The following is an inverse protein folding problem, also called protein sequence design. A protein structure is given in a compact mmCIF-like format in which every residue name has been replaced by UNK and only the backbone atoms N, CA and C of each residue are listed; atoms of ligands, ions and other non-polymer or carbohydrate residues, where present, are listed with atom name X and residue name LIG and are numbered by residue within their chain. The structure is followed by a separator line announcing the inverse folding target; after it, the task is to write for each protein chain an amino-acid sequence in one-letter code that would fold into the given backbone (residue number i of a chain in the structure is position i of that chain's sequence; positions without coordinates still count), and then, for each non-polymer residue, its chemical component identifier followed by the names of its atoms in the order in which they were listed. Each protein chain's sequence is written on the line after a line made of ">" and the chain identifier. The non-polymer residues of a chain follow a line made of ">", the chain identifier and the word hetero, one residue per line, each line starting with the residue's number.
data_IF_654912180218
#
_entry.id   IF_654912180218
#
_cell.length_a   1.000
_cell.length_b   1.000
_cell.length_c   1.000
_cell.angle_alpha   90.00
_cell.angle_beta   90.00
_cell.angle_gamma   90.00
#
_symmetry.space_group_name_H-M   'P 1'
#
loop_
_entity.id
_entity.type
_entity.pdbx_description
1 polymer ?
#
# COMPACT_ATOMS: atom_id res chain seq x y z
N UNK A 1 19.47 -2.18 16.55
CA UNK A 1 19.03 -3.33 16.85
C UNK A 1 18.91 -4.34 15.86
N UNK A 2 17.88 -5.28 15.76
CA UNK A 2 17.12 -5.52 14.30
C UNK A 2 16.86 -4.24 13.94
N UNK A 3 17.30 -4.15 12.64
CA UNK A 3 16.88 -2.84 11.70
C UNK A 3 15.50 -3.08 10.81
N UNK A 4 15.00 -4.34 11.33
CA UNK A 4 13.87 -4.63 10.78
C UNK A 4 12.38 -4.29 11.50
N UNK A 5 12.63 -4.30 12.83
CA UNK A 5 11.65 -3.59 13.92
C UNK A 5 11.96 -2.39 14.40
N UNK A 6 13.41 -2.26 14.15
CA UNK A 6 13.45 -0.76 14.78
C UNK A 6 12.45 0.58 14.14
N UNK A 7 12.11 0.70 12.97
CA UNK A 7 11.48 1.92 12.58
C UNK A 7 10.02 1.80 13.54
N UNK A 8 9.12 0.62 13.40
CA UNK A 8 8.15 0.34 13.92
C UNK A 8 8.32 0.88 15.35
N UNK A 9 9.25 0.12 15.90
CA UNK A 9 10.10 0.62 17.67
C UNK A 9 9.81 2.57 17.93
N UNK A 10 10.54 2.72 17.06
CA UNK A 10 10.74 4.14 16.99
C UNK A 10 9.45 5.01 16.96
N UNK A 11 8.33 4.83 16.10
CA UNK A 11 6.72 5.29 16.22
C UNK A 11 6.31 5.12 17.43
N UNK A 12 6.63 3.44 18.16
CA UNK A 12 5.39 3.02 19.43
C UNK A 12 6.19 4.27 20.21
N UNK A 13 7.82 4.47 20.59
CA UNK A 13 8.42 4.80 21.49
C UNK A 13 7.89 6.74 21.13
N UNK A 14 7.84 7.23 19.96
CA UNK A 14 7.26 8.67 19.89
C UNK A 14 6.24 8.63 20.62
N UNK A 15 4.91 7.49 20.40
CA UNK A 15 3.78 7.41 20.85
C UNK A 15 4.05 7.37 22.22
N UNK A 16 4.53 6.85 23.15
CA UNK A 16 4.97 6.60 24.79
C UNK A 16 5.46 7.92 24.71
N UNK A 17 6.07 8.58 24.49
CA UNK A 17 6.90 9.61 25.26
C UNK A 17 5.84 11.19 24.82
N UNK A 18 5.05 10.99 23.67
CA UNK A 18 4.22 12.27 23.61
C UNK A 18 2.89 12.46 23.82
N UNK A 19 2.97 10.82 24.06
CA UNK A 19 0.79 10.74 24.26
C UNK A 19 0.23 10.74 23.40
N UNK A 20 0.56 10.95 22.18
CA UNK A 20 -0.20 11.15 21.03
C UNK A 20 -0.58 10.11 20.09
N UNK A 21 -1.72 9.41 20.22
CA UNK A 21 -1.63 8.03 19.19
C UNK A 21 -1.32 7.85 18.10
N UNK A 22 -0.99 7.00 17.67
CA UNK A 22 -0.12 5.87 16.45
C UNK A 22 -1.05 5.32 15.80
N UNK A 23 -1.13 5.61 14.63
CA UNK A 23 -1.26 4.77 13.31
C UNK A 23 0.12 4.38 12.51
N UNK A 24 0.43 3.05 12.06
CA UNK A 24 1.37 2.55 11.54
C UNK A 24 0.71 2.25 10.13
N UNK A 25 1.12 3.06 8.80
CA UNK A 25 0.74 2.62 7.89
C UNK A 25 1.55 1.72 7.44
N UNK A 26 0.44 0.46 6.43
CA UNK A 26 0.99 -0.56 5.07
C UNK A 26 2.05 -1.36 6.14
N UNK A 27 1.57 -2.03 7.23
CA UNK A 27 1.88 -2.62 8.25
C UNK A 27 2.61 -4.46 7.67
N UNK A 28 3.48 -4.44 6.85
CA UNK A 28 3.92 -5.54 6.70
C UNK A 28 5.76 -5.82 6.99
N UNK A 29 5.80 -6.83 6.69
CA UNK A 29 7.80 -7.21 6.62
C UNK A 29 7.35 -9.06 5.61
N UNK A 30 8.65 -8.75 4.69
CA UNK A 30 9.09 -10.14 4.01
C UNK A 30 9.28 -11.41 4.35
N UNK A 31 9.92 -11.43 6.01
CA UNK A 31 10.43 -12.21 6.22
C UNK A 31 10.42 -13.49 7.10
N UNK A 32 9.90 -14.30 7.01
CA UNK A 32 9.28 -15.58 7.79
C UNK A 32 9.07 -15.49 9.25
N UNK A 33 7.91 -15.36 9.30
CA UNK A 33 7.56 -15.51 11.52
C UNK A 33 7.62 -14.32 11.51
N UNK A 34 7.74 -12.93 10.96
CA UNK A 34 8.30 -11.72 11.40
C UNK A 34 6.28 -11.01 12.05
N UNK A 35 5.82 -11.96 11.35
CA UNK A 35 3.97 -11.05 11.46
C UNK A 35 4.04 -11.12 13.04
N UNK A 36 4.03 -12.42 13.74
CA UNK A 36 3.81 -12.38 14.68
C UNK A 36 4.97 -11.47 16.05
N UNK A 37 5.95 -11.66 15.50
CA UNK A 37 7.31 -10.40 16.40
C UNK A 37 6.62 -8.55 16.34
N UNK A 38 6.07 -8.47 15.02
CA UNK A 38 5.49 -7.31 15.04
C UNK A 38 4.09 -6.67 15.22
N UNK A 39 3.47 -7.85 15.77
CA UNK A 39 2.13 -8.22 16.52
C UNK A 39 2.68 -7.36 18.10
N UNK A 40 3.02 -8.20 18.10
CA UNK A 40 3.76 -8.16 19.58
C UNK A 40 4.24 -7.34 20.11
N UNK A 41 5.14 -6.07 19.48
CA UNK A 41 5.50 -4.50 19.55
C UNK A 41 4.10 -3.89 19.92
N UNK A 42 3.24 -4.00 18.78
CA UNK A 42 1.70 -3.22 18.74
C UNK A 42 1.16 -3.31 20.18
N UNK A 43 1.23 -4.84 20.32
CA UNK A 43 0.47 -5.32 22.30
C UNK A 43 0.98 -4.90 23.41
N UNK A 44 2.32 -5.13 23.25
CA UNK A 44 3.37 -4.07 24.19
C UNK A 44 3.09 -2.77 24.31
N UNK A 45 2.67 -1.98 23.63
CA UNK A 45 2.45 -0.29 23.27
C UNK A 45 1.33 -0.42 23.99
N UNK A 46 0.43 -1.20 23.36
CA UNK A 46 -1.27 -0.91 23.87
C UNK A 46 -1.73 -1.60 25.21
N UNK A 47 -0.54 -2.59 25.47
CA UNK A 47 -0.41 -3.10 27.15
C UNK A 47 -0.17 -2.16 27.81
N UNK A 48 0.85 -1.17 27.71
CA UNK A 48 1.56 -0.04 28.31
C UNK A 48 0.25 1.25 28.54
N UNK A 49 -0.50 1.13 27.88
CA UNK A 49 -1.64 2.26 27.07
C UNK A 49 -1.58 3.40 26.06
N UNK A 50 -0.74 2.83 25.34
CA UNK A 50 -0.75 3.51 24.47
C UNK A 50 -1.86 3.59 22.80
N UNK A 51 -2.05 4.22 22.89
CA UNK A 51 -3.02 4.00 21.33
C UNK A 51 -2.60 3.83 19.87
N UNK A 52 -1.72 2.84 19.71
CA UNK A 52 -1.35 1.88 18.94
C UNK A 52 -2.45 1.54 17.66
N UNK A 53 -2.19 1.55 16.41
CA UNK A 53 -3.27 1.29 15.38
C UNK A 53 -2.14 0.83 14.62
N UNK A 54 -2.90 0.10 13.32
CA UNK A 54 -2.38 -0.05 12.13
C UNK A 54 -2.76 0.00 11.25
N UNK A 55 -2.45 0.04 9.59
CA UNK A 55 -3.30 -0.59 8.66
C UNK A 55 -2.65 -1.35 7.87
N UNK A 56 -3.49 -2.27 7.00
CA UNK A 56 -2.35 -3.00 5.88
C UNK A 56 -3.46 -3.64 4.63
N UNK A 57 -2.90 -3.98 3.68
CA UNK A 57 -3.35 -4.30 2.43
C UNK A 57 -2.98 -5.91 1.96
N UNK A 58 -4.11 -6.82 1.61
CA UNK A 58 -3.89 -8.43 1.70
C UNK A 58 -3.01 -9.20 0.65
N UNK A 59 -1.89 -8.17 0.26
CA UNK A 59 -1.16 -8.81 -1.50
C UNK A 59 0.12 -8.10 -0.82
N UNK A 60 0.94 -9.92 -1.06
CA UNK A 60 2.32 -9.62 -0.62
C UNK A 60 3.53 -8.95 -1.61
N UNK A 61 2.75 -7.54 -1.98
CA UNK A 61 3.75 -6.99 -3.07
C UNK A 61 3.45 -5.52 -2.67
N UNK A 62 4.15 -4.29 -2.34
CA UNK A 62 4.36 -3.17 -2.49
C UNK A 62 4.36 -2.90 -3.76
N UNK A 63 4.24 -0.93 -3.49
CA UNK A 63 4.24 -0.51 -4.92
C UNK A 63 4.60 1.30 -4.49
N UNK A 64 5.40 1.83 -4.87
CA UNK A 64 5.62 3.19 -5.06
C UNK A 64 7.02 3.15 -6.15
N UNK A 65 7.18 4.83 -5.78
CA UNK A 65 7.81 5.22 -6.94
C UNK A 65 9.63 4.63 -7.11
N UNK A 66 9.99 4.73 -8.25
CA UNK A 66 11.48 4.30 -8.78
C UNK A 66 12.69 5.08 -7.42
N UNK A 67 12.62 6.34 -7.43
CA UNK A 67 12.93 7.16 -6.73
C UNK A 67 13.24 6.90 -5.02
N UNK A 68 12.37 6.35 -4.58
CA UNK A 68 12.19 5.86 -2.85
C UNK A 68 13.12 4.88 -2.51
N UNK A 69 13.78 3.83 -4.34
CA UNK A 69 15.14 3.15 -4.24
C UNK A 69 16.27 3.24 -3.26
N UNK A 70 16.69 5.08 -3.92
CA UNK A 70 17.91 5.93 -3.24
C UNK A 70 17.70 5.86 -2.08
N UNK A 71 19.18 6.20 -1.14
CA UNK A 71 19.48 7.09 0.01
C UNK A 71 18.63 8.22 0.27
N UNK A 72 18.23 8.30 0.98
CA UNK A 72 17.12 9.64 1.59
C UNK A 72 17.92 10.87 1.43
N UNK A 73 19.71 10.95 1.38
CA UNK A 73 20.13 11.96 1.35
C UNK A 73 20.14 12.83 -0.15
N UNK A 74 20.03 12.02 -1.19
CA UNK A 74 20.09 11.99 -2.04
C UNK A 74 18.69 13.46 -2.64
N UNK A 75 17.54 13.23 -1.75
CA UNK A 75 16.55 13.57 -2.04
C UNK A 75 16.35 15.47 -1.48
N UNK A 76 17.67 15.33 -0.86
CA UNK A 76 17.67 16.82 -0.21
C UNK A 76 17.36 17.93 -1.12
N UNK A 77 16.75 19.34 -0.73
CA UNK A 77 16.19 20.31 -1.97
C UNK A 77 15.16 20.13 -2.65
N UNK A 78 14.69 18.71 -3.13
CA UNK A 78 13.94 18.27 -3.69
C UNK A 78 14.37 17.91 -5.18
N UNK A 79 12.78 17.98 -5.78
CA UNK A 79 13.05 17.46 -7.36
C UNK A 79 14.52 17.91 -8.17
N UNK A 80 14.53 19.05 -8.67
CA UNK A 80 15.55 18.95 -9.15
C UNK A 80 16.75 19.50 -8.91
N UNK A 81 16.79 19.65 -7.43
CA UNK A 81 18.28 19.51 -6.98
C UNK A 81 18.61 17.46 -7.10
N UNK A 82 17.77 16.87 -7.04
CA UNK A 82 17.90 15.17 -6.83
C UNK A 82 18.39 14.82 -8.31
N UNK A 83 17.14 15.28 -9.42
CA UNK A 83 17.85 15.27 -11.06
C UNK A 83 19.44 15.82 -11.01
N UNK A 84 19.45 16.67 -10.62
CA UNK A 84 21.39 17.53 -10.81
C UNK A 84 22.08 16.53 -10.06
N UNK A 85 21.50 15.94 -8.98
CA UNK A 85 22.77 15.05 -8.30
C UNK A 85 22.88 13.54 -9.03
N UNK A 86 21.87 12.79 -9.40
CA UNK A 86 22.02 11.86 -10.37
C UNK A 86 22.57 12.09 -11.54
N UNK A 87 23.07 13.84 -12.09
CA UNK A 87 24.09 13.56 -13.16
C UNK A 87 25.79 13.62 -12.79
N UNK A 88 25.88 13.54 -11.44
CA UNK A 88 27.37 13.54 -11.22
C UNK A 88 27.52 12.36 -10.70
N UNK A 89 28.91 11.31 -11.39
CA UNK A 89 29.62 10.19 -10.99
C UNK A 89 29.78 9.76 -9.64
N UNK A 90 30.40 10.23 -8.50
CA UNK A 90 31.22 10.33 -7.50
C UNK A 90 29.58 10.07 -6.83
N UNK A 91 28.15 10.66 -6.96
CA UNK A 91 27.24 10.55 -6.14
C UNK A 91 26.64 9.03 -6.94
N UNK A 92 26.59 8.90 -7.71
CA UNK A 92 26.39 7.64 -8.33
C UNK A 92 27.00 6.22 -7.67
N UNK A 93 27.92 6.66 -7.51
CA UNK A 93 29.05 5.80 -6.74
C UNK A 93 28.56 5.61 -5.44
N UNK A 94 28.79 6.43 -4.56
CA UNK A 94 27.78 6.67 -3.41
C UNK A 94 26.63 5.72 -3.35
N UNK A 95 25.87 6.31 -4.28
CA UNK A 95 24.08 5.37 -4.14
C UNK A 95 24.53 4.13 -4.19
N UNK A 96 25.39 3.59 -5.19
CA UNK A 96 25.77 1.94 -5.51
C UNK A 96 26.37 1.37 -3.81
N UNK A 97 27.36 1.95 -3.23
CA UNK A 97 28.08 1.38 -2.04
C UNK A 97 26.66 1.55 -1.64
N UNK A 98 25.83 2.55 -1.12
CA UNK A 98 24.73 2.06 -0.17
C UNK A 98 23.92 1.33 -0.18
N UNK A 99 23.50 0.88 -1.71
CA UNK A 99 22.27 -0.08 -1.93
C UNK A 99 22.58 -1.02 -2.08
N UNK A 100 23.49 -1.31 -2.94
CA UNK A 100 24.02 -2.99 -3.37
C UNK A 100 23.81 -3.65 -1.69
N UNK A 101 24.08 -3.47 -0.68
CA UNK A 101 23.79 -4.34 0.24
C UNK A 101 22.76 -4.54 0.62
N UNK A 102 21.98 -4.04 0.23
CA UNK A 102 20.17 -3.88 0.68
C UNK A 102 18.93 -4.47 -0.51
N UNK A 103 19.85 -4.78 -1.90
CA UNK A 103 19.31 -5.28 -3.00
C UNK A 103 19.18 -6.70 -3.22
N UNK A 104 19.28 -7.64 -2.04
CA UNK A 104 19.04 -9.15 -2.22
C UNK A 104 17.28 -9.38 -1.27
N UNK A 105 17.33 -10.43 -2.64
CA UNK A 105 15.97 -10.74 -2.67
C UNK A 105 15.55 -10.11 -4.20
N UNK A 106 15.73 -10.93 -5.46
CA UNK A 106 16.09 -10.05 -6.91
C UNK A 106 15.51 -8.71 -7.29
N UNK A 107 15.93 -7.75 -7.84
CA UNK A 107 15.27 -7.00 -8.07
C UNK A 107 14.32 -6.97 -9.84
N UNK A 108 14.26 -8.88 -10.26
CA UNK A 108 13.33 -9.04 -10.90
C UNK A 108 12.13 -9.03 -10.26
N UNK A 109 12.32 -9.01 -9.35
CA UNK A 109 10.58 -8.89 -8.44
C UNK A 109 10.22 -7.28 -8.51
N UNK A 110 11.09 -6.24 -9.13
CA UNK A 110 11.05 -5.05 -9.45
C UNK A 110 10.24 -4.54 -10.66
N UNK A 111 8.44 -4.56 -10.67
CA UNK A 111 7.99 -4.78 -12.04
C UNK A 111 7.83 -3.04 -12.10
N UNK A 112 7.80 -2.26 -13.36
CA UNK A 112 7.55 -0.88 -13.61
C UNK A 112 5.99 -1.05 -13.70
N UNK A 113 4.98 -0.25 -13.15
CA UNK A 113 3.95 0.05 -12.87
C UNK A 113 3.72 1.34 -13.97
N UNK A 114 4.54 2.20 -13.58
CA UNK A 114 4.10 3.41 -14.57
C UNK A 114 5.71 3.91 -14.72
N UNK A 115 5.64 4.35 -16.27
CA UNK A 115 6.72 5.35 -16.85
C UNK A 115 5.78 6.31 -17.68
N UNK A 116 6.18 7.44 -16.93
CA UNK A 116 5.61 9.21 -17.79
C UNK A 116 5.55 9.21 -18.83
N UNK A 117 7.14 8.44 -19.65
CA UNK A 117 6.90 8.91 -21.12
C UNK A 117 6.77 7.80 -22.04
N UNK A 118 6.03 8.10 -23.44
CA UNK A 118 5.57 7.23 -24.56
C UNK A 118 6.66 6.61 -24.61
N UNK A 119 8.44 7.21 -24.37
CA UNK A 119 9.29 6.63 -25.80
C UNK A 119 9.49 5.45 -24.71
N UNK A 120 9.58 5.35 -23.23
CA UNK A 120 10.02 4.83 -22.67
C UNK A 120 8.87 3.38 -22.35
N UNK A 121 7.67 3.88 -22.15
CA UNK A 121 6.61 2.98 -22.37
C UNK A 121 7.11 1.45 -22.07
N UNK A 122 7.37 0.95 -23.41
CA UNK A 122 7.74 -0.34 -23.35
C UNK A 122 8.13 -1.28 -22.23
N UNK A 123 9.06 -0.79 -21.07
CA UNK A 123 9.10 -0.78 -19.86
C UNK A 123 8.29 -1.20 -18.52
N UNK A 124 7.03 -0.74 -19.25
CA UNK A 124 6.00 -1.06 -18.19
C UNK A 124 5.63 -2.58 -18.22
N UNK A 125 5.68 -3.18 -16.69
CA UNK A 125 5.25 -4.73 -17.07
C UNK A 125 6.82 -5.36 -17.44
N UNK A 126 8.00 -4.89 -17.27
CA UNK A 126 8.92 -5.28 -17.33
C UNK A 126 10.03 -4.96 -15.95
N UNK A 127 10.86 -6.16 -15.70
CA UNK A 127 12.02 -6.08 -14.43
C UNK A 127 12.74 -4.75 -14.29
N UNK A 128 13.63 -3.99 -13.32
CA UNK A 128 14.13 -3.57 -13.08
C UNK A 128 15.55 -4.10 -13.49
N UNK A 129 15.77 -5.64 -13.73
CA UNK A 129 16.34 -6.43 -14.00
C UNK A 129 16.80 -6.40 -15.61
N UNK A 130 15.78 -6.58 -16.40
CA UNK A 130 15.49 -6.98 -17.74
C UNK A 130 15.97 -5.30 -18.45
N UNK A 131 15.68 -3.95 -17.58
CA UNK A 131 16.20 -3.09 -18.31
C UNK A 131 18.10 -2.56 -18.37
N UNK A 132 18.58 -3.16 -16.70
CA UNK A 132 19.78 -3.15 -16.88
C UNK A 132 20.87 -3.95 -17.58
N UNK A 133 20.14 -5.05 -17.74
CA UNK A 133 20.58 -6.10 -18.80
C UNK A 133 20.42 -5.49 -20.94
N UNK A 134 19.36 -4.88 -20.65
CA UNK A 134 19.54 -4.40 -21.78
C UNK A 134 19.93 -3.26 -22.45
N UNK A 135 20.21 -2.27 -21.15
CA UNK A 135 21.68 -1.44 -21.29
C UNK A 135 22.58 -1.70 -21.18
N UNK A 136 23.21 -2.81 -20.48
CA UNK A 136 24.14 -2.76 -19.99
C UNK A 136 25.05 -2.06 -19.09
N UNK A 137 24.73 -1.77 -18.08
CA UNK A 137 24.93 -0.69 -17.49
C UNK A 137 24.44 -1.46 -15.68
N UNK A 138 25.35 -0.87 -15.10
CA UNK A 138 25.70 -1.04 -13.27
C UNK A 138 23.81 -1.07 -13.22
N UNK A 139 23.52 -1.88 -11.83
CA UNK A 139 21.91 -1.50 -11.76
C UNK A 139 21.42 0.23 -11.04
N UNK A 140 23.05 1.02 -10.29
CA UNK A 140 22.65 2.15 -10.10
C UNK A 140 22.84 3.06 -11.14
N UNK A 141 23.41 2.81 -12.32
CA UNK A 141 23.73 3.72 -13.62
C UNK A 141 22.12 3.42 -13.93
N UNK A 142 21.87 2.37 -14.13
CA UNK A 142 20.86 2.39 -14.78
C UNK A 142 19.34 3.07 -14.44
N UNK A 143 19.11 2.88 -13.08
CA UNK A 143 18.04 3.57 -12.28
C UNK A 143 18.20 5.27 -12.03
N UNK A 144 19.61 5.89 -12.08
CA UNK A 144 19.86 7.28 -12.20
C UNK A 144 19.48 7.26 -13.40
N UNK A 145 20.04 6.55 -14.70
CA UNK A 145 19.71 7.25 -16.15
C UNK A 145 18.02 7.10 -16.42
N UNK A 146 17.25 6.20 -15.71
CA UNK A 146 16.10 5.95 -15.73
C UNK A 146 15.47 7.44 -15.59
N UNK A 147 15.66 7.78 -14.05
CA UNK A 147 15.06 8.24 -13.55
C UNK A 147 15.10 9.82 -13.73
N UNK A 148 16.29 9.86 -14.53
CA UNK A 148 16.75 11.84 -15.64
C UNK A 148 15.75 11.42 -16.31
N UNK A 149 15.79 10.60 -17.30
CA UNK A 149 15.21 10.25 -18.74
C UNK A 149 13.45 10.92 -18.58
N UNK A 150 12.87 9.74 -17.22
CA UNK A 150 11.55 10.05 -17.07
C UNK A 150 11.07 11.49 -16.29
N UNK A 151 12.19 12.07 -15.88
CA UNK A 151 11.85 13.34 -15.19
C UNK A 151 11.45 12.97 -13.84
N UNK A 152 11.66 11.85 -13.25
CA UNK A 152 11.57 11.08 -11.81
C UNK A 152 10.19 10.38 -11.80
N UNK A 153 9.57 10.30 -13.49
CA UNK A 153 7.71 9.97 -13.18
C UNK A 153 8.45 8.24 -13.44
N UNK A 154 8.27 7.57 -12.43
CA UNK A 154 8.23 6.05 -13.07
C UNK A 154 7.94 5.44 -11.46
N UNK A 155 6.87 4.73 -11.23
CA UNK A 155 6.75 3.57 -10.23
C UNK A 155 6.77 2.21 -10.49
N UNK A 156 7.10 1.35 -9.41
CA UNK A 156 7.54 -0.29 -9.71
C UNK A 156 5.97 -0.46 -9.01
N UNK A 157 5.83 -2.15 -9.04
CA UNK A 157 5.71 -3.09 -7.70
C UNK A 157 6.73 -4.09 -7.55
N UNK A 158 6.88 -4.05 -6.50
CA UNK A 158 8.27 -5.28 -5.80
C UNK A 158 6.90 -6.13 -5.14
N UNK A 159 7.01 -7.68 -5.65
CA UNK A 159 6.56 -8.62 -5.33
C UNK A 159 7.18 -9.38 -4.20
N UNK A 160 7.59 -8.95 -3.42
CA UNK A 160 8.73 -9.60 -2.22
C UNK A 160 8.11 -9.67 -0.78
N UNK A 161 6.64 -9.96 -0.56
CA UNK A 161 5.48 -9.49 0.47
C UNK A 161 5.79 -10.87 0.75
N UNK A 162 5.16 -11.56 2.24
CA UNK A 162 5.30 -12.80 2.70
C UNK A 162 3.56 -12.93 2.91
N UNK A 163 3.00 -13.88 2.38
CA UNK A 163 1.38 -14.06 2.79
C UNK A 163 1.04 -14.83 3.51
N UNK A 164 1.95 -14.75 4.48
CA UNK A 164 1.16 -15.74 6.03
C UNK A 164 1.49 -15.09 6.71
N UNK A 165 2.79 -13.89 6.91
CA UNK A 165 2.80 -12.79 7.63
C UNK A 165 1.40 -11.82 7.59
N UNK A 166 1.18 -11.53 5.99
CA UNK A 166 0.15 -10.78 5.86
C UNK A 166 -1.15 -11.58 6.91
N UNK A 167 -1.71 -12.47 6.60
CA UNK A 167 -2.58 -13.30 7.53
C UNK A 167 -2.52 -13.58 8.87
N UNK A 168 -1.33 -13.60 9.16
CA UNK A 168 -1.47 -13.59 10.74
C UNK A 168 -1.73 -11.72 11.41
N UNK A 169 -1.06 -10.76 10.46
CA UNK A 169 -1.35 -9.32 10.44
C UNK A 169 -3.14 -8.76 10.54
N UNK A 170 -3.65 -9.45 9.85
CA UNK A 170 -4.78 -9.28 9.23
C UNK A 170 -5.54 -9.31 10.42
N UNK A 171 -5.55 -10.77 11.34
CA UNK A 171 -6.41 -11.12 12.29
C UNK A 171 -6.40 -10.36 13.79
N UNK A 172 -5.14 -9.27 13.94
CA UNK A 172 -5.08 -8.49 14.84
C UNK A 172 -5.97 -7.67 15.24
N UNK A 173 -6.81 -7.59 16.46
CA UNK A 173 -7.91 -6.46 16.95
C UNK A 173 -7.38 -4.51 16.23
N UNK A 174 -6.23 -4.42 16.34
CA UNK A 174 -5.84 -3.19 16.05
C UNK A 174 -5.36 -2.66 14.33
N UNK A 175 -5.75 -4.22 13.90
CA UNK A 175 -5.53 -3.47 12.35
C UNK A 175 -6.75 -3.28 11.50
N UNK A 176 -6.43 -2.25 10.79
CA UNK A 176 -7.61 -1.72 10.20
C UNK A 176 -7.00 -2.00 8.23
N UNK A 177 -8.35 -1.75 7.59
CA UNK A 177 -7.83 -2.13 5.60
C UNK A 177 -7.85 -1.11 5.22
N UNK A 178 -6.20 -0.89 4.35
CA UNK A 178 -6.29 -0.37 3.85
C UNK A 178 -5.14 -0.44 2.37
N UNK A 179 -5.96 -0.05 1.42
CA UNK A 179 -5.16 -0.53 0.05
C UNK A 179 -4.10 -0.06 -0.16
N UNK A 180 -3.76 0.91 -0.15
CA UNK A 180 -2.31 1.59 -0.90
C UNK A 180 -2.25 1.27 -1.94
N UNK A 181 -3.71 2.16 -2.37
CA UNK A 181 -3.49 2.05 -3.77
C UNK A 181 -2.68 3.25 -4.58
N UNK A 182 -1.71 2.81 -5.82
CA UNK A 182 -1.10 3.77 -6.93
C UNK A 182 -2.08 3.92 -8.15
N UNK A 183 -2.58 5.30 -8.50
CA UNK A 183 -3.47 5.13 -9.29
C UNK A 183 -3.06 5.62 -11.21
N UNK A 184 -1.65 5.13 -10.47
CA UNK A 184 -1.33 5.97 -11.93
C UNK A 184 -0.62 5.09 -12.60
N UNK A 185 -0.60 4.69 -13.81
CA UNK A 185 0.09 3.56 -14.77
C UNK A 185 -0.81 2.82 -15.34
N UNK A 186 -0.42 1.69 -16.28
CA UNK A 186 -1.19 1.04 -16.21
C UNK A 186 -1.11 -0.81 -16.42
N UNK A 187 0.01 -0.97 -14.97
CA UNK A 187 -0.27 -2.05 -14.25
C UNK A 187 0.69 -1.54 -12.99
N UNK A 188 -0.49 -1.15 -12.10
CA UNK A 188 -0.24 -1.01 -11.15
C UNK A 188 -1.08 -2.16 -10.07
N UNK A 189 -0.43 -2.00 -8.90
CA UNK A 189 -0.59 -2.91 -8.00
C UNK A 189 -2.17 -3.70 -7.58
N UNK A 190 -2.29 -4.73 -7.97
CA UNK A 190 -3.47 -5.16 -7.80
C UNK A 190 -4.79 -4.99 -6.50
N UNK A 191 -4.08 -4.69 -5.73
CA UNK A 191 -4.51 -3.92 -4.12
C UNK A 191 -5.36 -2.53 -4.48
N UNK A 192 -5.18 -1.95 -5.68
CA UNK A 192 -5.39 -1.00 -6.03
C UNK A 192 -7.04 -1.45 -6.26
N UNK A 193 -7.24 -1.93 -7.51
CA UNK A 193 -8.63 -2.53 -7.41
C UNK A 193 -9.38 -3.25 -6.85
N UNK A 194 -8.48 -4.48 -5.68
CA UNK A 194 -9.29 -5.14 -5.22
C UNK A 194 -9.07 -5.25 -4.00
N UNK A 195 -8.20 -4.27 -2.99
CA UNK A 195 -8.11 -4.55 -1.77
C UNK A 195 -9.22 -5.14 -0.75
N UNK A 196 -10.80 -4.36 -0.75
CA UNK A 196 -11.74 -4.53 0.09
C UNK A 196 -12.29 -5.90 -0.30
N UNK A 197 -12.79 -6.26 -1.25
CA UNK A 197 -12.96 -7.55 -1.92
C UNK A 197 -12.27 -8.86 -1.82
N UNK A 198 -10.98 -8.65 -1.94
CA UNK A 198 -10.20 -9.51 -1.63
C UNK A 198 -10.07 -10.25 -0.28
N UNK A 199 -10.36 -9.37 0.82
CA UNK A 199 -11.05 -9.75 2.02
C UNK A 199 -12.03 -10.35 2.48
N UNK A 200 -12.82 -9.71 1.82
CA UNK A 200 -14.60 -10.68 2.45
C UNK A 200 -14.21 -11.79 1.27
N UNK A 201 -14.15 -11.60 0.06
CA UNK A 201 -13.82 -13.23 -0.45
C UNK A 201 -12.95 -14.11 -0.10
N UNK A 202 -11.23 -13.72 -0.24
CA UNK A 202 -10.90 -14.78 0.27
C UNK A 202 -10.49 -14.61 1.97
N UNK A 203 -10.57 -14.02 3.12
CA UNK A 203 -9.85 -14.37 4.27
C UNK A 203 -11.27 -14.31 5.03
N UNK A 204 -12.23 -13.78 4.29
CA UNK A 204 -13.30 -14.17 5.18
C UNK A 204 -14.00 -15.56 4.11
N UNK A 205 -14.74 -15.72 3.36
CA UNK A 205 -15.62 -16.89 2.86
C UNK A 205 -14.23 -17.87 2.59
N UNK A 206 -12.98 -17.98 1.82
CA UNK A 206 -12.71 -18.99 1.23
C UNK A 206 -11.70 -19.91 2.35
N UNK A 207 -10.83 -18.50 3.13
CA UNK A 207 -10.05 -19.36 4.17
C UNK A 207 -10.97 -19.36 5.81
N UNK A 208 -11.68 -18.69 5.75
CA UNK A 208 -12.01 -18.51 7.29
C UNK A 208 -11.04 -17.81 8.48
N UNK A 209 -10.56 -16.80 8.30
CA UNK A 209 -9.37 -16.23 8.91
C UNK A 209 -10.04 -15.15 9.54
N UNK A 210 -10.85 -14.33 9.04
CA UNK A 210 -11.87 -13.32 9.96
C UNK A 210 -13.42 -13.47 9.87
N UNK A 211 -14.17 -13.22 10.58
CA UNK A 211 -15.54 -13.38 10.52
C UNK A 211 -15.74 -11.93 10.04
N UNK A 212 -16.95 -12.38 9.16
CA UNK A 212 -18.11 -11.47 8.19
C UNK A 212 -17.99 -9.72 8.76
N UNK A 213 -18.25 -9.56 9.94
CA UNK A 213 -19.06 -8.53 10.62
C UNK A 213 -17.31 -7.88 11.63
N UNK A 214 -16.10 -8.36 11.70
CA UNK A 214 -15.08 -8.15 11.93
C UNK A 214 -13.98 -7.55 10.64
N UNK A 215 -13.81 -8.14 9.51
CA UNK A 215 -13.79 -7.46 8.25
C UNK A 215 -14.76 -6.07 8.09
N UNK A 216 -15.95 -6.72 7.69
CA UNK A 216 -16.52 -4.89 7.46
C UNK A 216 -16.06 -4.10 8.63
N UNK A 217 -15.79 -4.54 9.98
CA UNK A 217 -15.43 -3.19 11.55
C UNK A 217 -14.38 -2.79 10.95
N UNK A 218 -13.41 -3.76 10.36
CA UNK A 218 -11.96 -3.50 9.93
C UNK A 218 -11.77 -2.21 8.64
N UNK A 219 -12.78 -2.12 8.34
CA UNK A 219 -13.40 -1.73 6.88
C UNK A 219 -14.22 -0.30 6.66
N UNK A 220 -15.05 -0.38 8.23
CA UNK A 220 -15.88 0.98 8.43
C UNK A 220 -16.09 1.75 9.50
N UNK A 221 -16.88 1.35 10.80
CA UNK A 221 -16.32 1.89 12.15
C UNK A 221 -15.19 2.00 12.67
N UNK A 222 -14.48 1.20 12.35
CA UNK A 222 -12.95 1.27 12.87
C UNK A 222 -11.78 2.52 12.51
N UNK A 223 -12.11 2.49 10.83
CA UNK A 223 -11.19 3.85 10.30
C UNK A 223 -12.07 4.82 10.99
N UNK A 224 -13.16 4.98 10.78
CA UNK A 224 -14.04 6.12 11.34
C UNK A 224 -13.83 6.32 12.34
N UNK A 225 -13.68 5.98 13.64
CA UNK A 225 -13.49 6.22 14.97
C UNK A 225 -11.99 6.95 14.78
N UNK A 226 -11.00 6.08 14.45
CA UNK A 226 -9.77 6.03 14.24
C UNK A 226 -9.01 8.00 13.48
N UNK A 227 -10.33 8.45 12.32
CA UNK A 227 -10.47 9.70 12.18
C UNK A 227 -11.21 10.71 12.99
N UNK A 228 -11.99 10.32 13.69
CA UNK A 228 -12.95 11.11 14.50
C UNK A 228 -14.19 11.49 13.90
N UNK A 229 -14.42 10.56 12.84
CA UNK A 229 -15.74 10.95 12.17
C UNK A 229 -16.70 9.66 12.69
N UNK A 230 -17.72 10.99 13.44
CA UNK A 230 -18.87 10.90 14.16
C UNK A 230 -20.04 10.23 13.55
N UNK A 231 -20.19 10.51 12.26
CA UNK A 231 -21.52 10.95 11.56
C UNK A 231 -21.20 9.75 10.63
N UNK A 232 -20.45 8.80 10.06
CA UNK A 232 -20.00 7.66 9.23
C UNK A 232 -19.92 6.36 10.35
N UNK A 233 -19.97 5.53 9.16
CA UNK A 233 -18.76 4.03 9.76
C UNK A 233 -19.85 3.00 10.33
N UNK A 234 -21.19 3.44 10.79
CA UNK A 234 -22.26 2.27 10.90
C UNK A 234 -23.25 2.92 10.96
N UNK A 235 -24.20 2.00 9.97
CA UNK A 235 -25.43 1.98 10.07
C UNK A 235 -26.66 2.04 11.43
N UNK A 236 -26.86 3.51 11.32
CA UNK A 236 -27.63 4.08 12.77
C UNK A 236 -28.26 4.93 11.70
N UNK A 237 -29.58 5.56 12.48
CA UNK A 237 -30.46 6.86 12.24
C UNK A 237 -29.77 7.99 12.56
N UNK A 238 -29.35 8.44 11.27
CA UNK A 238 -29.37 10.03 11.85
C UNK A 238 -27.39 10.29 11.53
N UNK A 239 -27.32 8.63 10.75
CA UNK A 239 -25.65 8.33 10.25
C UNK A 239 -26.07 9.18 8.61
N UNK A 240 -24.90 9.48 8.04
CA UNK A 240 -24.62 9.67 6.69
C UNK A 240 -25.19 8.18 6.12
N UNK A 241 -25.71 7.79 4.57
CA UNK A 241 -25.92 6.83 4.29
C UNK A 241 -25.24 6.79 3.22
N UNK A 242 -24.29 6.17 3.80
CA UNK A 242 -22.87 5.35 2.53
C UNK A 242 -22.98 4.27 2.86
N UNK A 243 -23.15 3.17 2.08
CA UNK A 243 -23.67 1.97 1.84
C UNK A 243 -23.26 1.20 1.04
N UNK A 244 -22.90 0.19 1.03
CA UNK A 244 -22.40 -0.92 0.52
C UNK A 244 -23.27 -1.98 0.35
N UNK A 245 -23.73 -2.52 -0.62
CA UNK A 245 -24.65 -3.81 -0.90
C UNK A 245 -23.51 -4.94 -1.56
N UNK A 246 -23.28 -5.65 -1.43
CA UNK A 246 -22.71 -6.78 -1.40
C UNK A 246 -23.42 -8.29 -1.42
N UNK A 247 -22.84 -9.10 -2.24
CA UNK A 247 -23.48 -10.49 -2.49
C UNK A 247 -22.31 -11.17 -2.05
N UNK A 248 -22.89 -11.87 -0.71
CA UNK A 248 -21.39 -12.32 0.55
C UNK A 248 -20.82 -13.75 -0.48
N UNK A 249 -21.33 -14.58 -0.90
CA UNK A 249 -21.57 -15.79 -1.68
C UNK A 249 -20.31 -15.49 -2.41
N UNK A 250 -20.68 -14.12 -3.36
CA UNK A 250 -19.88 -14.01 -4.76
C UNK A 250 -18.75 -13.07 -4.65
N UNK A 251 -18.43 -11.92 -3.36
CA UNK A 251 -17.80 -10.98 -3.87
C UNK A 251 -16.54 -11.51 -4.01
N UNK A 252 -15.25 -10.92 -4.64
CA UNK A 252 -14.25 -10.91 -5.21
C UNK A 252 -13.31 -10.26 -5.94
N UNK A 253 -12.07 -9.98 -5.40
CA UNK A 253 -11.10 -9.56 -6.09
C UNK A 253 -10.88 -10.06 -7.54
N UNK A 254 -10.92 -9.05 -8.83
CA UNK A 254 -10.77 -9.71 -10.29
C UNK A 254 -9.08 -9.13 -10.34
N UNK A 255 -8.70 -8.28 -9.61
CA UNK A 255 -7.04 -7.55 -10.10
C UNK A 255 -6.45 -8.83 -10.33
N UNK A 256 -6.02 -9.00 -11.00
CA UNK A 256 -4.01 -9.62 -10.47
C UNK A 256 -3.16 -8.84 -10.95
N UNK A 257 -1.85 -9.45 -10.56
CA UNK A 257 -0.76 -8.55 -11.77
C UNK A 257 -0.15 -8.56 -13.35
N UNK A 258 -0.74 -9.53 -13.76
CA UNK A 258 -1.25 -9.31 -14.90
C UNK A 258 -2.07 -8.80 -15.61
N UNK A 259 -3.25 -8.62 -15.15
CA UNK A 259 -4.44 -7.73 -15.68
C UNK A 259 -4.88 -6.83 -14.46
N UNK A 260 -4.46 -5.71 -13.83
CA UNK A 260 -4.11 -5.00 -12.60
C UNK A 260 -5.73 -4.38 -12.71
N UNK A 261 -6.37 -3.87 -13.57
CA UNK A 261 -6.61 -2.72 -13.86
C UNK A 261 -8.91 -3.21 -13.61
N UNK A 262 -8.88 -4.57 -13.01
CA UNK A 262 -10.08 -5.14 -12.88
C UNK A 262 -10.71 -4.62 -11.77
N UNK A 263 -12.46 -4.25 -12.27
CA UNK A 263 -13.50 -4.47 -11.43
C UNK A 263 -13.90 -5.34 -10.55
N UNK A 264 -13.90 -5.40 -9.48
CA UNK A 264 -13.99 -6.77 -8.55
C UNK A 264 -15.62 -7.09 -8.76
N UNK A 265 -16.10 -8.07 -8.33
CA UNK A 265 -17.50 -8.86 -8.61
C UNK A 265 -18.16 -8.94 -7.21
N UNK A 266 -19.61 -8.94 -7.26
CA UNK A 266 -20.29 -9.27 -6.06
C UNK A 266 -20.99 -8.17 -5.10
N UNK A 267 -20.24 -6.62 -5.92
CA UNK A 267 -20.80 -5.28 -5.39
C UNK A 267 -21.77 -4.63 -6.37
N UNK A 268 -22.92 -4.86 -6.05
CA UNK A 268 -24.72 -4.26 -6.43
C UNK A 268 -24.70 -3.10 -6.67
N UNK A 269 -24.17 -2.60 -5.23
CA UNK A 269 -25.19 -0.86 -5.26
C UNK A 269 -23.79 -0.76 -4.12
N UNK A 270 -23.47 0.97 -4.22
CA UNK A 270 -22.66 1.79 -3.64
C UNK A 270 -23.51 2.86 -3.30
N UNK A 271 -23.77 3.09 -1.93
CA UNK A 271 -24.32 4.81 -2.11
C UNK A 271 -23.29 5.58 -1.06
N UNK A 272 -23.37 6.58 -1.54
CA UNK A 272 -22.51 7.38 -0.86
C UNK A 272 -23.32 9.25 -0.63
N UNK A 273 -23.51 9.41 0.73
CA UNK A 273 -24.37 10.24 1.00
C UNK A 273 -25.63 10.23 1.03
N UNK A 274 -26.29 8.90 0.35
CA UNK A 274 -27.20 8.88 0.05
C UNK A 274 -27.73 9.05 -1.60
N UNK A 275 -26.81 8.78 -2.29
CA UNK A 275 -26.74 8.72 -3.43
C UNK A 275 -25.92 7.61 -4.35
N UNK A 276 -26.83 6.99 -5.32
CA UNK A 276 -25.86 5.94 -5.35
C UNK A 276 -25.10 6.66 -6.66
N UNK A 277 -23.72 5.29 -6.13
CA UNK A 277 -22.23 5.92 -7.43
C UNK A 277 -22.39 4.23 -7.91
N UNK A 278 -22.36 3.78 -7.60
CA UNK A 278 -22.57 2.14 -8.17
C UNK A 278 -24.50 1.40 -8.01
N UNK A 279 -24.52 1.44 -9.51
CA UNK A 279 -25.78 0.50 -9.83
C UNK A 279 -25.48 -0.67 -10.52
N UNK A 280 -25.72 -2.08 -10.09
CA UNK A 280 -25.45 -3.14 -10.47
C UNK A 280 -24.24 -3.28 -10.90
N UNK A 281 -23.22 -3.02 -10.30
CA UNK A 281 -22.19 -3.24 -10.64
C UNK A 281 -21.20 -1.90 -11.50
N UNK A 282 -21.95 -0.98 -12.16
CA UNK A 282 -21.72 -0.09 -13.02
C UNK A 282 -21.66 1.69 -12.38
N UNK A 283 -20.45 1.78 -12.28
CA UNK A 283 -20.36 3.59 -11.58
C UNK A 283 -21.27 4.05 -12.83
N UNK A 284 -22.12 4.98 -11.78
CA UNK A 284 -23.25 6.06 -12.33
C UNK A 284 -22.50 7.68 -12.91
N UNK A 285 -21.38 7.81 -12.50
CA UNK A 285 -20.77 8.77 -12.78
C UNK A 285 -21.24 10.23 -11.98
N UNK A 286 -21.55 9.97 -10.79
CA UNK A 286 -22.33 10.91 -9.74
C UNK A 286 -21.23 10.93 -8.99
N UNK A 287 -20.93 12.26 -8.65
CA UNK A 287 -19.96 12.57 -7.36
C UNK A 287 -20.21 13.24 -6.03
N UNK A 288 -21.13 12.35 -5.55
CA UNK A 288 -21.71 13.40 -4.06
C UNK A 288 -20.67 13.05 -2.95
N UNK A 289 -19.33 12.88 -2.98
CA UNK A 289 -18.30 12.97 -1.84
C UNK A 289 -18.23 14.66 -1.52
N UNK A 290 -17.57 14.08 -0.30
CA UNK A 290 -17.23 15.90 0.32
C UNK A 290 -16.00 15.68 1.02
N UNK A 291 -15.11 16.62 1.01
CA UNK A 291 -13.79 17.14 1.86
C UNK A 291 -14.12 16.53 2.93
N UNK A 292 -14.00 16.01 4.26
CA UNK A 292 -14.22 15.69 5.43
C UNK A 292 -13.22 16.55 6.17
N UNK A 293 -13.57 17.37 7.56
CA UNK A 293 -13.49 18.28 8.21
C UNK A 293 -13.17 17.33 9.50
N UNK A 294 -11.87 17.42 10.47
CA UNK A 294 -12.42 16.95 11.98
C UNK A 294 -13.88 17.69 12.02
N UNK A 295 -14.16 16.43 13.23
CA UNK A 295 -14.98 16.58 14.31
C UNK A 295 -15.41 16.81 15.32
#
# INVERSE_FOLDING_TARGET
>A
GDKLLDPFREAVTIGRRSGVPVHISHYHNPVDGMGEQMLDLVDEGRNEGIDVTFDQYPYAAASTVLHSLLPYWVHAGGPSALLQRLQDRNVREQIGDAVNPMWGLTLDHYIFSHVGSDKNKEWEGRSLTELAKAKGTPMADTICDFLIEENLDVAFVARTGNPDNIRVIAQHPAQMVGSDGILTGEMPNPRTYGTFPYILGQFVREEGILRMEDAVRKMTSMPAQRLGLKDRGILRDGMKADIVVFNPDRVAAKATFEDPKQYPEGIDYVIINGKLVVDNGVHTGALPGRALRSQ
#
